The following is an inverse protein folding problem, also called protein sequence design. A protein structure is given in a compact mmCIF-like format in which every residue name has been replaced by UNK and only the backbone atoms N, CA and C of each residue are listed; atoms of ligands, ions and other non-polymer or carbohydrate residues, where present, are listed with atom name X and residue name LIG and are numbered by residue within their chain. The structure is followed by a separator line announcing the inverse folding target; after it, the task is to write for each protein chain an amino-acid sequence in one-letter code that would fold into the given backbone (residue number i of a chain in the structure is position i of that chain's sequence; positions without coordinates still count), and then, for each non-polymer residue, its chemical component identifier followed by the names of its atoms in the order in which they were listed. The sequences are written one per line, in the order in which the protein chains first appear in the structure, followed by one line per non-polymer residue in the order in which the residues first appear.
data_IF_921048874962
#
_entry.id   IF_921048874962
#
_cell.length_a   1.000
_cell.length_b   1.000
_cell.length_c   1.000
_cell.angle_alpha   90.00
_cell.angle_beta   90.00
_cell.angle_gamma   90.00
#
_symmetry.space_group_name_H-M   'P 1'
#
loop_
_entity.id
_entity.type
_entity.pdbx_description
1 polymer ?
#
# COMPACT_ATOMS: atom_id res chain seq x y z
N UNK A 1 1.58 -7.96 3.40
CA UNK A 1 0.90 -9.23 2.76
C UNK A 1 -0.02 -10.12 2.88
N UNK A 2 -0.23 -9.88 4.17
CA UNK A 2 -1.48 -11.14 4.75
C UNK A 2 -2.58 -10.30 5.52
N UNK A 3 -2.46 -9.02 5.14
CA UNK A 3 -3.81 -8.56 5.97
C UNK A 3 -5.45 -9.39 5.41
N UNK A 4 -5.27 -9.13 3.67
CA UNK A 4 -6.84 -9.63 3.59
C UNK A 4 -7.11 -10.86 3.92
N UNK A 5 -5.82 -11.83 4.04
CA UNK A 5 -5.43 -13.70 4.34
C UNK A 5 -6.00 -13.23 5.99
N UNK A 6 -5.75 -12.60 6.74
CA UNK A 6 -5.93 -12.64 7.94
C UNK A 6 -7.09 -12.24 8.43
N UNK A 7 -8.03 -11.52 7.85
CA UNK A 7 -9.59 -11.34 8.17
C UNK A 7 -10.66 -12.37 7.79
N UNK A 8 -10.52 -12.87 6.68
CA UNK A 8 -10.84 -14.29 6.04
C UNK A 8 -10.61 -15.37 7.13
N UNK A 9 -9.27 -15.46 7.88
CA UNK A 9 -9.03 -16.30 8.87
C UNK A 9 -10.04 -16.16 10.10
N UNK A 10 -10.54 -15.02 10.47
CA UNK A 10 -11.84 -14.97 11.28
C UNK A 10 -10.83 -13.31 12.12
N UNK A 11 -9.74 -12.62 12.07
CA UNK A 11 -8.86 -11.65 12.40
C UNK A 11 -10.07 -10.73 12.48
N UNK A 12 -10.40 -10.36 13.76
CA UNK A 12 -11.33 -8.57 13.62
C UNK A 12 -11.01 -7.53 13.64
N UNK A 13 -9.34 -7.68 13.39
CA UNK A 13 -8.17 -6.30 13.25
C UNK A 13 -7.29 -6.47 12.41
N UNK A 14 -6.53 -5.42 12.50
CA UNK A 14 -4.82 -5.83 11.92
C UNK A 14 -4.14 -4.09 12.88
N UNK A 15 -3.02 -4.43 12.52
CA UNK A 15 -1.94 -3.61 13.07
C UNK A 15 -1.02 -3.64 11.86
N UNK A 16 -1.24 -2.53 11.08
CA UNK A 16 -1.21 -2.43 9.62
C UNK A 16 -0.36 -0.99 9.11
N UNK A 17 1.35 -1.06 8.90
CA UNK A 17 1.70 0.33 8.57
C UNK A 17 1.46 0.84 7.17
N UNK A 18 0.97 -0.17 6.44
CA UNK A 18 0.76 -0.12 4.98
C UNK A 18 -0.37 0.71 4.72
N UNK A 19 -1.40 0.92 5.75
CA UNK A 19 -2.98 1.53 6.23
C UNK A 19 -2.08 3.24 6.18
N UNK A 20 -1.44 4.11 6.36
CA UNK A 20 -0.86 5.00 6.34
C UNK A 20 -1.07 5.91 4.85
N UNK A 21 0.00 4.77 4.13
CA UNK A 21 -0.17 4.78 2.77
C UNK A 21 -1.25 4.78 1.87
N UNK A 22 -2.15 3.79 2.16
CA UNK A 22 -3.61 3.61 1.59
C UNK A 22 -5.00 3.63 2.43
N UNK A 23 -5.08 4.65 3.25
CA UNK A 23 -5.73 4.81 4.39
C UNK A 23 -7.26 4.30 4.05
N UNK A 24 -7.94 4.80 2.83
CA UNK A 24 -8.86 5.38 2.55
C UNK A 24 -9.92 3.26 1.95
N UNK A 25 -8.91 2.73 1.23
CA UNK A 25 -8.80 1.63 0.84
C UNK A 25 -8.52 0.48 2.09
N UNK A 26 -7.70 0.75 3.17
CA UNK A 26 -7.30 -0.22 4.41
C UNK A 26 -9.23 -0.30 4.75
N UNK A 27 -9.60 0.74 5.07
CA UNK A 27 -10.82 0.91 5.41
C UNK A 27 -12.08 0.31 4.67
N UNK A 28 -12.01 0.46 3.62
CA UNK A 28 -12.77 -0.22 2.80
C UNK A 28 -12.66 -2.26 2.30
N UNK A 29 -11.49 -2.90 2.55
CA UNK A 29 -11.13 -4.06 2.64
C UNK A 29 -11.84 -4.27 3.72
N UNK A 30 -11.45 -3.94 5.21
CA UNK A 30 -11.60 -4.28 6.72
C UNK A 30 -13.37 -4.23 5.98
N UNK A 31 -14.11 -3.41 6.19
CA UNK A 31 -15.91 -3.10 5.89
C UNK A 31 -16.33 -3.73 4.91
N UNK A 32 -16.06 -4.69 3.93
CA UNK A 32 -15.91 -5.52 2.94
C UNK A 32 -15.94 -6.77 3.71
N UNK A 33 -14.88 -7.17 4.32
CA UNK A 33 -14.79 -8.77 5.18
C UNK A 33 -15.64 -8.92 6.37
N UNK A 34 -15.79 -7.82 6.72
CA UNK A 34 -16.82 -7.55 7.78
C UNK A 34 -18.26 -8.01 7.57
N UNK A 35 -18.30 -7.40 6.39
CA UNK A 35 -19.80 -7.40 6.22
C UNK A 35 -20.11 -8.75 5.02
N UNK A 36 -19.01 -9.78 4.69
CA UNK A 36 -18.55 -10.76 3.82
C UNK A 36 -19.22 -10.41 2.80
N UNK A 37 -19.10 -9.39 1.79
CA UNK A 37 -18.73 -8.69 0.99
C UNK A 37 -17.50 -9.42 0.19
N UNK A 38 -17.03 -10.60 0.18
CA UNK A 38 -15.49 -11.23 0.00
C UNK A 38 -15.10 -11.03 -1.45
N UNK A 39 -15.76 -10.67 -2.29
CA UNK A 39 -16.06 -10.73 -3.98
C UNK A 39 -14.98 -9.31 -4.17
N UNK A 40 -15.80 -8.28 -3.49
CA UNK A 40 -15.52 -6.88 -3.26
C UNK A 40 -14.07 -6.85 -2.95
N UNK A 41 -14.01 -7.23 -1.51
CA UNK A 41 -12.91 -7.13 -0.89
C UNK A 41 -11.99 -8.19 -1.41
N UNK A 42 -11.54 -9.39 -2.51
CA UNK A 42 -10.82 -9.92 -3.10
C UNK A 42 -10.56 -8.80 -4.23
N UNK A 43 -11.64 -8.00 -4.98
CA UNK A 43 -11.25 -7.42 -6.01
C UNK A 43 -10.37 -6.07 -5.41
N UNK A 44 -10.81 -5.56 -4.48
CA UNK A 44 -9.82 -4.41 -3.68
C UNK A 44 -8.41 -5.12 -3.75
N UNK A 45 -8.19 -5.98 -2.75
CA UNK A 45 -7.15 -6.75 -2.70
C UNK A 45 -6.35 -6.64 -3.64
N UNK A 46 -6.55 -7.22 -4.76
CA UNK A 46 -6.25 -7.81 -6.44
C UNK A 46 -5.19 -6.22 -6.47
N UNK A 47 -6.04 -5.15 -6.55
CA UNK A 47 -4.89 -3.58 -6.61
C UNK A 47 -4.25 -3.29 -6.13
N UNK A 48 -4.23 -4.15 -4.37
CA UNK A 48 -3.59 -3.07 -3.20
C UNK A 48 -2.19 -4.50 -3.43
N UNK A 49 -2.68 -5.75 -3.65
CA UNK A 49 -1.04 -6.33 -3.07
C UNK A 49 -0.05 -5.97 -4.04
N UNK A 50 0.51 -5.53 -5.38
CA UNK A 50 1.64 -5.00 -6.22
C UNK A 50 2.60 -3.92 -4.93
N UNK A 51 1.59 -3.13 -4.66
CA UNK A 51 2.00 -2.20 -3.16
C UNK A 51 2.34 -2.63 -1.84
N UNK A 52 1.84 -4.21 -1.76
CA UNK A 52 2.13 -4.47 -0.21
C UNK A 52 3.29 -5.67 -0.65
N UNK A 53 3.29 -6.14 -1.55
CA UNK A 53 4.31 -6.82 -1.95
C UNK A 53 5.53 -5.85 -2.15
N UNK A 54 5.68 -5.05 -2.51
CA UNK A 54 6.60 -3.92 -2.62
C UNK A 54 6.90 -3.47 -1.23
N UNK A 55 6.16 -2.99 -0.66
CA UNK A 55 6.60 -2.57 0.90
C UNK A 55 7.10 -3.83 1.52
N UNK A 56 6.67 -5.04 1.50
CA UNK A 56 7.40 -6.51 2.16
C UNK A 56 8.74 -7.00 1.57
N UNK A 57 8.96 -6.21 0.86
CA UNK A 57 10.40 -6.66 0.37
C UNK A 57 11.43 -5.81 -0.22
N UNK A 58 11.43 -4.10 0.46
CA UNK A 58 11.96 -3.52 0.71
C UNK A 58 11.79 -2.37 2.13
N UNK A 59 12.74 -1.54 2.23
CA UNK A 59 12.89 -0.67 3.81
C UNK A 59 10.91 -0.58 4.07
N UNK A 60 10.73 -0.74 4.82
CA UNK A 60 9.36 -0.94 5.07
C UNK A 60 8.95 0.53 5.55
N UNK A 61 9.54 1.11 6.39
CA UNK A 61 8.98 2.91 7.16
C UNK A 61 9.49 3.60 5.69
N UNK A 62 10.43 3.90 5.23
CA UNK A 62 10.91 4.38 3.86
C UNK A 62 9.46 4.42 2.81
N UNK A 63 9.69 3.19 2.32
CA UNK A 63 8.78 2.71 1.33
C UNK A 63 7.19 2.66 1.64
N UNK A 64 6.27 2.81 2.99
CA UNK A 64 5.67 3.68 3.19
C UNK A 64 5.63 5.45 3.37
N UNK A 65 6.36 5.72 3.73
CA UNK A 65 6.42 7.24 3.91
C UNK A 65 6.93 7.73 2.15
N UNK A 66 7.32 7.10 1.48
CA UNK A 66 7.63 7.33 -0.26
C UNK A 66 6.25 7.37 -0.82
N UNK A 67 5.17 6.37 -0.73
CA UNK A 67 4.39 6.04 -1.28
C UNK A 67 2.82 7.09 -0.73
N UNK A 68 3.03 7.34 0.86
CA UNK A 68 2.37 8.12 1.13
C UNK A 68 2.55 9.92 0.83
N UNK A 69 3.71 10.21 0.14
CA UNK A 69 4.08 11.17 -0.48
C UNK A 69 3.81 11.22 -2.22
N UNK A 70 3.88 10.36 -2.88
CA UNK A 70 3.92 10.27 -4.26
C UNK A 70 2.31 10.21 -4.38
N UNK A 71 1.09 9.76 -3.27
CA UNK A 71 -0.07 10.24 -3.10
C UNK A 71 -0.47 11.23 -2.51
N UNK A 72 0.50 12.49 -2.16
CA UNK A 72 0.05 13.56 -2.16
C UNK A 72 0.18 13.68 -0.05
N UNK A 73 0.54 13.04 0.25
CA UNK A 73 0.58 13.08 1.83
C UNK A 73 1.98 12.93 2.21
N UNK A 74 3.03 14.37 2.27
CA UNK A 74 4.34 14.29 2.84
C UNK A 74 4.65 13.97 3.86
N UNK A 75 5.07 13.15 4.56
CA UNK A 75 5.22 12.64 5.83
C UNK A 75 6.80 12.22 6.16
N UNK A 76 7.80 13.95 5.49
CA UNK A 76 8.86 13.83 5.48
C UNK A 76 9.95 12.37 5.35
N UNK A 77 11.17 12.33 5.24
CA UNK A 77 12.20 10.95 5.97
C UNK A 77 11.76 10.24 6.61
N UNK A 78 12.94 9.37 6.70
CA UNK A 78 12.79 8.91 7.92
C UNK A 78 14.69 9.21 8.57
N UNK A 79 14.13 9.20 9.83
CA UNK A 79 15.61 9.66 10.73
C UNK A 79 16.36 8.75 10.33
N UNK A 80 17.94 8.91 10.10
CA UNK A 80 19.09 7.71 10.25
C UNK A 80 19.02 6.55 11.16
N UNK A 81 19.31 5.33 11.03
CA UNK A 81 20.18 5.25 9.82
C UNK A 81 18.99 4.56 8.57
N UNK A 82 17.96 4.71 8.59
CA UNK A 82 16.91 4.14 7.45
C UNK A 82 17.62 5.76 6.33
N UNK A 83 17.96 4.53 4.97
CA UNK A 83 17.70 6.27 3.96
C UNK A 83 16.09 5.86 3.27
N UNK A 84 16.67 6.66 2.48
CA UNK A 84 15.32 7.08 0.91
C UNK A 84 15.58 6.36 0.09
N UNK A 85 14.44 5.49 -0.68
CA UNK A 85 14.51 4.40 -1.85
C UNK A 85 15.67 5.46 -2.68
N UNK A 86 16.02 4.69 -3.27
CA UNK A 86 17.21 4.85 -4.29
C UNK A 86 15.40 4.82 -5.61
N UNK A 87 16.35 6.08 -6.51
CA UNK A 87 15.71 6.68 -7.81
C UNK A 87 14.85 5.02 -8.19
N UNK A 88 15.69 3.88 -8.52
CA UNK A 88 15.01 2.45 -9.01
C UNK A 88 14.03 2.15 -8.27
N UNK A 89 13.89 2.19 -6.80
CA UNK A 89 12.87 1.44 -5.72
C UNK A 89 12.07 2.57 -5.68
N UNK A 90 12.11 3.89 -6.19
CA UNK A 90 10.79 5.20 -6.43
C UNK A 90 10.67 4.76 -7.61
N UNK A 91 10.97 4.38 -8.33
CA UNK A 91 9.73 4.39 -9.69
C UNK A 91 9.67 2.47 -9.63
N UNK A 92 9.76 1.54 -8.83
CA UNK A 92 9.14 0.60 -8.91
C UNK A 92 8.17 0.66 -7.86
N UNK A 93 8.21 1.58 -6.91
CA UNK A 93 7.44 2.02 -5.98
C UNK A 93 6.09 2.56 -6.56
N UNK A 94 6.59 3.59 -7.75
CA UNK A 94 5.16 4.29 -8.12
C UNK A 94 4.26 3.26 -9.29
N UNK A 95 5.19 2.21 -9.99
CA UNK A 95 4.84 1.29 -10.45
C UNK A 95 3.19 0.20 -10.14
N UNK A 96 4.08 -0.05 -8.66
CA UNK A 96 3.52 -0.98 -7.54
C UNK A 96 2.08 -0.41 -7.20
N UNK A 97 2.36 1.34 -7.43
CA UNK A 97 0.90 2.00 -6.84
C UNK A 97 -0.21 2.02 -7.99
N UNK A 98 0.04 1.35 -9.27
CA UNK A 98 -0.89 1.95 -10.26
C UNK A 98 -1.80 0.97 -10.13
N UNK A 99 -2.24 -0.07 -9.68
CA UNK A 99 -3.64 -0.49 -9.29
C UNK A 99 -4.66 -0.35 -8.56
N UNK A 100 -4.11 0.84 -7.88
CA UNK A 100 -5.04 2.20 -6.38
C UNK A 100 -4.92 3.09 -7.48
N UNK A 101 -3.91 3.51 -8.06
CA UNK A 101 -3.85 4.72 -8.77
C UNK A 101 -3.03 5.18 -9.87
N UNK A 102 -4.33 4.69 -11.13
CA UNK A 102 -3.91 4.42 -12.62
C UNK A 102 -3.10 5.73 -13.36
N UNK A 103 -3.58 6.93 -12.57
CA UNK A 103 -3.09 8.07 -13.22
C UNK A 103 -1.21 8.64 -13.03
N UNK A 104 -1.04 7.27 -12.08
CA UNK A 104 0.88 6.98 -11.79
C UNK A 104 1.47 6.88 -13.00
N UNK A 105 0.90 5.83 -13.73
CA UNK A 105 1.65 5.42 -15.29
C UNK A 105 1.56 6.62 -15.89
N UNK A 106 0.65 7.42 -16.52
CA UNK A 106 1.39 8.41 -17.09
C UNK A 106 2.12 9.83 -16.85
N UNK A 107 2.72 10.02 -15.76
CA UNK A 107 3.51 10.70 -14.81
C UNK A 107 4.50 10.38 -15.15
N UNK A 108 4.89 8.90 -15.57
CA UNK A 108 6.21 8.40 -15.77
C UNK A 108 7.06 8.33 -16.81
N UNK A 109 5.78 8.79 -18.05
CA UNK A 109 6.38 8.63 -19.34
C UNK A 109 6.66 10.11 -20.15
N UNK A 110 6.15 11.13 -18.87
CA UNK A 110 6.81 12.58 -19.25
C UNK A 110 8.69 13.01 -18.57
#
# INVERSE_FOLDING_TARGET
PIAFQGMLAGSVGCIWGAANAMPREAVELYEHVAAGRLKEGLALWRRMVAAQLFFWNHAYNPSIKAAAAVLGRDLGLCRKPQLPLTDAEAKRLRQALTGLHPELERAAAE
#
